data_IF_177591244874
#
_entry.id   IF_177591244874
#
_cell.length_a   1.000
_cell.length_b   1.000
_cell.length_c   1.000
_cell.angle_alpha   90.00
_cell.angle_beta   90.00
_cell.angle_gamma   90.00
#
_symmetry.space_group_name_H-M   'P 1'
#
loop_
_entity.id
_entity.type
_entity.pdbx_description
1 polymer ?
#
# COMPACT_ATOMS: atom_id res chain seq x y z
N UNK A 1 -21.16 -47.65 -44.73
CA UNK A 1 -21.46 -48.81 -43.97
C UNK A 1 -21.70 -48.45 -42.79
N UNK A 2 -21.23 -46.61 -42.37
CA UNK A 2 -21.07 -46.14 -41.01
C UNK A 2 -22.83 -45.64 -40.81
N UNK A 3 -23.69 -45.08 -41.64
CA UNK A 3 -24.93 -44.50 -41.41
C UNK A 3 -26.18 -45.37 -41.13
N UNK A 4 -25.99 -46.60 -40.93
CA UNK A 4 -27.00 -47.18 -39.69
C UNK A 4 -26.43 -47.89 -38.08
N UNK A 5 -25.31 -47.61 -38.22
CA UNK A 5 -24.85 -48.07 -36.94
C UNK A 5 -25.23 -46.81 -35.89
N UNK A 6 -25.12 -45.70 -36.55
CA UNK A 6 -25.41 -44.55 -35.45
C UNK A 6 -26.87 -44.07 -35.22
N UNK A 7 -27.76 -44.78 -35.73
CA UNK A 7 -29.41 -44.48 -35.78
C UNK A 7 -29.31 -46.04 -34.30
N UNK A 8 -28.78 -46.95 -34.21
CA UNK A 8 -29.15 -47.78 -33.48
C UNK A 8 -28.70 -47.72 -31.29
N UNK A 9 -27.22 -46.95 -31.54
CA UNK A 9 -27.12 -46.23 -30.70
C UNK A 9 -28.13 -44.98 -29.63
N UNK A 10 -28.68 -43.88 -30.75
CA UNK A 10 -29.86 -43.23 -30.20
C UNK A 10 -30.84 -43.96 -29.54
N UNK A 11 -31.08 -44.75 -30.50
CA UNK A 11 -32.27 -46.00 -29.56
C UNK A 11 -32.15 -46.15 -28.38
N UNK A 12 -31.35 -47.15 -28.49
CA UNK A 12 -30.93 -47.77 -26.70
C UNK A 12 -30.47 -46.30 -25.71
N UNK A 13 -29.98 -45.20 -26.09
CA UNK A 13 -30.27 -44.19 -25.10
C UNK A 13 -31.52 -44.12 -24.64
N UNK A 14 -32.40 -43.47 -25.86
CA UNK A 14 -34.20 -43.26 -25.33
C UNK A 14 -34.60 -44.55 -24.63
N UNK A 15 -34.55 -45.66 -25.00
CA UNK A 15 -35.39 -46.72 -24.62
C UNK A 15 -34.91 -46.88 -22.84
N UNK A 16 -33.61 -47.07 -22.30
CA UNK A 16 -32.75 -46.43 -20.93
C UNK A 16 -33.84 -45.27 -20.26
N UNK A 17 -33.68 -44.48 -21.08
CA UNK A 17 -35.32 -43.39 -20.51
C UNK A 17 -36.23 -43.21 -20.35
N UNK A 18 -36.75 -44.28 -21.14
CA UNK A 18 -38.26 -44.27 -20.66
C UNK A 18 -38.47 -45.18 -19.51
N UNK A 19 -37.96 -46.35 -19.42
CA UNK A 19 -38.12 -47.00 -18.01
C UNK A 19 -37.44 -46.51 -16.84
N UNK A 20 -37.02 -45.54 -16.89
CA UNK A 20 -36.48 -44.80 -15.13
C UNK A 20 -37.97 -43.93 -14.91
N UNK A 21 -38.37 -44.72 -13.40
CA UNK A 21 -40.05 -44.17 -13.09
C UNK A 21 -39.48 -42.41 -12.76
N UNK A 22 -40.15 -41.54 -13.09
CA UNK A 22 -40.11 -40.24 -12.75
C UNK A 22 -39.37 -39.50 -11.57
N UNK A 23 -39.79 -40.90 -10.62
CA UNK A 23 -38.77 -40.12 -9.18
C UNK A 23 -36.94 -40.03 -9.51
N UNK A 24 -36.68 -41.21 -10.26
CA UNK A 24 -35.71 -40.90 -10.60
C UNK A 24 -34.75 -39.70 -11.35
N UNK A 25 -35.71 -39.94 -12.31
CA UNK A 25 -35.36 -38.02 -13.47
C UNK A 25 -35.04 -37.04 -12.29
N UNK A 26 -36.60 -37.17 -11.51
CA UNK A 26 -36.40 -35.94 -10.34
C UNK A 26 -35.16 -35.79 -9.87
N UNK A 27 -35.29 -37.53 -9.11
CA UNK A 27 -33.70 -37.64 -8.25
C UNK A 27 -32.21 -37.36 -8.80
N UNK A 28 -31.89 -37.45 -10.56
CA UNK A 28 -31.23 -36.88 -10.61
C UNK A 28 -30.72 -35.66 -10.53
N UNK A 29 -32.13 -34.76 -11.15
CA UNK A 29 -32.03 -33.46 -11.47
C UNK A 29 -31.73 -32.71 -10.02
N UNK A 30 -32.34 -32.96 -9.17
CA UNK A 30 -32.08 -32.78 -7.97
C UNK A 30 -30.16 -32.94 -7.33
N UNK A 31 -30.21 -34.03 -7.69
CA UNK A 31 -28.49 -34.20 -7.19
C UNK A 31 -27.81 -33.60 -8.00
N UNK A 32 -28.17 -32.96 -9.20
CA UNK A 32 -26.91 -32.19 -10.34
C UNK A 32 -26.96 -30.57 -10.18
N UNK A 33 -27.99 -30.35 -9.18
CA UNK A 33 -28.44 -29.21 -8.52
C UNK A 33 -27.51 -29.00 -7.96
N UNK A 34 -27.68 -30.21 -6.56
CA UNK A 34 -26.99 -30.15 -4.94
C UNK A 34 -25.22 -30.03 -5.90
N UNK A 35 -25.09 -30.44 -6.11
CA UNK A 35 -23.87 -30.70 -7.03
C UNK A 35 -22.95 -29.41 -7.67
N UNK A 36 -24.05 -28.80 -8.59
CA UNK A 36 -23.59 -27.42 -8.77
C UNK A 36 -23.62 -26.36 -7.55
N UNK A 37 -24.82 -26.52 -6.59
CA UNK A 37 -24.74 -25.79 -5.71
C UNK A 37 -23.39 -26.07 -4.56
N UNK A 38 -23.01 -27.28 -4.88
CA UNK A 38 -21.41 -27.44 -4.23
C UNK A 38 -20.54 -26.90 -4.38
N UNK A 39 -20.16 -26.95 -5.97
CA UNK A 39 -19.04 -26.42 -6.50
C UNK A 39 -19.17 -24.94 -6.04
N UNK A 40 -20.43 -24.45 -6.51
CA UNK A 40 -19.89 -22.60 -6.27
C UNK A 40 -19.88 -22.46 -4.47
N UNK A 41 -19.95 -23.37 -3.34
CA UNK A 41 -20.27 -22.72 -2.29
C UNK A 41 -18.41 -23.10 -1.99
N UNK A 42 -17.77 -24.72 -3.03
CA UNK A 42 -16.24 -24.70 -2.63
C UNK A 42 -15.71 -23.68 -3.78
N UNK A 43 -16.06 -22.57 -4.60
CA UNK A 43 -15.11 -22.06 -5.24
C UNK A 43 -15.23 -20.36 -4.19
N UNK A 44 -16.62 -20.22 -4.36
CA UNK A 44 -17.01 -19.29 -3.23
C UNK A 44 -15.92 -19.44 -1.66
N UNK A 45 -15.92 -20.28 -1.28
CA UNK A 45 -15.02 -20.55 0.22
C UNK A 45 -13.78 -20.49 0.04
N UNK A 46 -12.95 -20.65 -1.29
CA UNK A 46 -11.56 -20.64 -1.91
C UNK A 46 -11.49 -18.78 -1.77
N UNK A 47 -12.09 -17.96 -2.63
CA UNK A 47 -12.31 -16.76 -3.09
C UNK A 47 -12.45 -16.47 -1.51
N UNK A 48 -13.11 -16.25 -0.70
CA UNK A 48 -13.59 -15.99 0.89
C UNK A 48 -11.86 -16.05 1.15
N UNK A 49 -11.60 -17.10 1.24
CA UNK A 49 -10.51 -17.50 2.31
C UNK A 49 -8.85 -16.89 1.42
N UNK A 50 -8.98 -16.65 0.32
CA UNK A 50 -7.61 -15.89 -0.67
C UNK A 50 -7.84 -14.03 -0.08
N UNK A 51 -9.26 -13.85 0.14
CA UNK A 51 -9.46 -12.62 0.24
C UNK A 51 -9.01 -11.97 1.38
N UNK A 52 -9.49 -12.89 2.77
CA UNK A 52 -9.60 -12.87 4.52
C UNK A 52 -7.95 -13.01 4.47
N UNK A 53 -6.95 -13.76 4.15
CA UNK A 53 -5.92 -13.76 3.94
C UNK A 53 -4.50 -12.64 3.52
N UNK A 54 -5.18 -12.14 1.82
CA UNK A 54 -4.52 -10.91 1.66
C UNK A 54 -5.23 -10.03 2.70
N UNK A 55 -6.27 -9.59 3.00
CA UNK A 55 -6.65 -8.72 4.25
C UNK A 55 -6.06 -8.69 5.34
N UNK A 56 -5.64 -9.69 5.79
CA UNK A 56 -5.16 -9.93 7.39
C UNK A 56 -3.45 -9.42 7.31
N UNK A 57 -2.95 -10.06 6.27
CA UNK A 57 -1.66 -9.57 5.87
C UNK A 57 -1.50 -7.60 5.53
N UNK A 58 -2.36 -7.03 5.03
CA UNK A 58 -2.39 -5.47 4.64
C UNK A 58 -2.95 -4.93 6.07
N UNK A 59 -3.59 -5.56 6.89
CA UNK A 59 -3.88 -5.13 7.93
C UNK A 59 -2.98 -5.30 9.52
N UNK A 60 -2.29 -6.38 9.31
CA UNK A 60 -1.40 -6.84 10.14
C UNK A 60 -0.10 -6.09 9.85
N UNK A 61 0.53 -6.23 8.72
CA UNK A 61 2.11 -6.37 8.42
C UNK A 61 2.30 -5.00 7.87
N UNK A 62 1.49 -4.20 6.76
CA UNK A 62 1.85 -3.34 5.96
C UNK A 62 1.49 -1.75 6.78
N UNK A 63 -0.49 -2.05 6.81
CA UNK A 63 -0.60 -0.79 7.24
C UNK A 63 0.44 -0.02 8.26
N UNK A 64 0.57 -0.63 9.69
CA UNK A 64 1.31 0.01 10.51
C UNK A 64 2.64 0.52 10.39
N UNK A 65 3.26 -0.48 9.95
CA UNK A 65 4.19 0.05 8.71
C UNK A 65 4.51 1.69 7.85
N UNK A 66 3.36 1.63 7.01
CA UNK A 66 3.45 2.43 6.28
C UNK A 66 2.40 3.53 6.87
N UNK A 67 2.24 3.45 8.55
CA UNK A 67 2.13 4.38 9.02
C UNK A 67 2.76 5.30 9.74
N UNK A 68 3.82 4.18 10.22
CA UNK A 68 4.86 4.83 10.90
C UNK A 68 5.42 6.00 10.08
N UNK A 69 5.91 5.25 8.63
CA UNK A 69 6.63 6.20 7.34
C UNK A 69 5.54 7.51 7.16
N UNK A 70 4.71 7.69 7.42
CA UNK A 70 3.86 8.65 7.28
C UNK A 70 3.67 9.81 8.93
N UNK A 71 4.14 9.09 9.87
CA UNK A 71 4.36 10.07 10.68
C UNK A 71 5.65 10.72 10.69
N UNK A 72 6.94 9.94 10.78
CA UNK A 72 8.29 10.35 10.18
C UNK A 72 8.07 11.30 9.16
N UNK A 73 7.50 11.34 8.24
CA UNK A 73 7.33 12.61 7.47
C UNK A 73 6.43 13.68 8.14
N UNK A 74 6.07 13.46 9.12
CA UNK A 74 4.72 14.48 9.36
C UNK A 74 6.21 15.17 10.52
N UNK A 75 6.94 14.26 11.46
CA UNK A 75 8.29 15.06 12.07
C UNK A 75 9.28 15.88 11.29
N UNK A 76 9.72 15.11 9.92
CA UNK A 76 9.95 15.80 9.04
C UNK A 76 10.09 17.63 8.58
N UNK A 77 8.49 17.47 8.54
CA UNK A 77 8.16 18.71 8.57
C UNK A 77 8.18 19.23 9.57
N UNK A 78 7.98 19.20 10.40
CA UNK A 78 7.98 19.78 11.92
C UNK A 78 9.61 20.06 12.26
N UNK A 79 10.54 19.53 11.81
CA UNK A 79 12.06 20.01 11.94
C UNK A 79 12.15 21.41 11.26
N UNK A 80 11.74 20.88 9.40
CA UNK A 80 11.69 22.53 9.19
C UNK A 80 10.70 23.92 9.44
N UNK A 81 9.65 23.59 9.91
CA UNK A 81 9.06 24.27 10.82
C UNK A 81 9.58 25.02 11.82
N UNK A 82 10.38 24.31 13.14
CA UNK A 82 10.65 25.13 14.04
C UNK A 82 12.06 25.74 13.33
N UNK A 83 12.78 24.99 12.95
CA UNK A 83 13.78 25.68 12.32
C UNK A 83 13.36 27.03 11.60
N UNK A 84 12.22 27.31 10.90
CA UNK A 84 11.67 28.30 9.94
C UNK A 84 11.34 29.60 11.38
N UNK A 85 10.72 28.72 12.48
CA UNK A 85 10.11 29.64 13.84
C UNK A 85 11.88 30.30 14.48
N UNK A 86 12.53 29.89 14.30
CA UNK A 86 13.83 30.04 15.23
C UNK A 86 14.24 31.40 14.29
N UNK A 87 14.17 31.17 13.12
CA UNK A 87 14.28 33.48 12.65
C UNK A 87 13.30 34.31 12.87
N UNK A 88 12.31 34.57 13.42
CA UNK A 88 11.40 34.91 14.01
C UNK A 88 11.66 35.39 15.83
N UNK A 89 12.47 34.63 16.19
CA UNK A 89 12.66 34.70 18.02
C UNK A 89 14.34 35.27 17.99
N UNK A 90 14.53 36.51 19.29
CA UNK A 90 15.37 36.59 19.72
C UNK A 90 16.26 35.74 20.22
N UNK A 91 17.87 36.00 19.73
CA UNK A 91 18.37 35.30 20.53
C UNK A 91 18.34 35.58 21.60
N UNK A 92 18.55 33.87 22.51
CA UNK A 92 18.71 33.76 23.90
C UNK A 92 17.33 33.33 24.79
N UNK A 93 16.35 33.86 23.41
CA UNK A 93 14.97 33.92 24.58
C UNK A 93 14.53 32.94 24.66
N UNK A 94 13.73 32.81 25.84
CA UNK A 94 12.83 31.35 26.20
C UNK A 94 12.25 30.73 25.37
N UNK A 95 11.84 31.69 23.95
CA UNK A 95 11.11 30.48 22.71
C UNK A 95 12.02 29.88 21.86
N UNK A 96 13.44 30.62 22.11
CA UNK A 96 13.99 30.27 21.21
C UNK A 96 14.85 28.83 21.82
N UNK A 97 15.07 28.47 23.33
CA UNK A 97 15.23 27.32 24.14
C UNK A 97 14.44 26.28 23.83
N UNK A 98 13.15 26.97 23.81
CA UNK A 98 11.99 25.72 23.51
C UNK A 98 12.16 25.06 22.37
N UNK A 99 12.54 25.81 21.52
CA UNK A 99 12.70 25.25 20.00
C UNK A 99 13.34 24.25 20.01
N UNK A 100 14.47 24.25 20.19
CA UNK A 100 15.59 23.17 20.36
C UNK A 100 15.25 22.01 20.93
N UNK A 101 14.41 21.86 22.09
CA UNK A 101 13.84 20.65 22.76
C UNK A 101 13.11 20.40 21.89
N UNK A 102 12.30 21.04 21.07
CA UNK A 102 10.79 20.46 20.35
C UNK A 102 12.09 20.27 18.91
N UNK A 103 13.21 20.47 18.46
CA UNK A 103 13.65 19.95 17.33
C UNK A 103 14.20 18.44 17.33
N UNK A 104 14.78 18.43 18.87
CA UNK A 104 15.39 17.23 19.26
C UNK A 104 14.35 16.00 19.95
N UNK A 105 13.28 16.63 20.23
CA UNK A 105 11.91 15.69 20.64
C UNK A 105 10.90 15.22 18.87
N UNK A 106 11.57 15.91 17.95
CA UNK A 106 10.92 15.76 16.61
C UNK A 106 11.57 14.78 16.23
N UNK A 107 13.17 15.12 16.04
CA UNK A 107 13.98 14.23 15.65
C UNK A 107 14.02 12.68 15.84
N UNK A 108 13.75 12.56 17.72
CA UNK A 108 13.97 11.45 18.35
C UNK A 108 12.78 10.82 17.99
N UNK A 109 11.41 10.99 18.03
CA UNK A 109 10.64 10.51 17.57
C UNK A 109 10.68 9.89 16.06
N UNK A 110 10.76 10.81 14.82
CA UNK A 110 11.02 10.57 13.49
C UNK A 110 11.69 9.60 13.25
N UNK A 111 12.71 9.70 13.89
CA UNK A 111 13.98 8.44 14.08
C UNK A 111 13.04 7.27 14.20
N UNK A 112 12.42 7.40 15.42
CA UNK A 112 11.87 5.86 16.20
C UNK A 112 10.65 5.29 15.51
N UNK A 113 10.26 6.39 14.72
CA UNK A 113 9.08 5.92 13.86
C UNK A 113 9.45 5.62 12.53
N UNK A 114 10.57 5.25 12.16
CA UNK A 114 11.72 4.89 10.88
C UNK A 114 12.27 3.47 11.25
N UNK A 115 12.14 3.32 12.46
CA UNK A 115 13.27 2.16 13.02
C UNK A 115 11.42 1.29 13.35
N UNK A 116 10.64 1.55 13.62
CA UNK A 116 9.14 0.81 13.95
C UNK A 116 8.75 0.34 12.63
N UNK A 117 9.12 1.06 11.77
CA UNK A 117 8.67 1.15 10.25
C UNK A 117 8.84 -0.27 9.80
N UNK A 118 10.53 -0.63 9.79
CA UNK A 118 11.33 -1.64 9.40
C UNK A 118 11.33 -2.51 9.98
N UNK A 119 11.15 -2.45 11.37
CA UNK A 119 10.79 -3.67 12.21
C UNK A 119 9.44 -4.58 12.05
N UNK A 120 8.48 -3.38 12.00
CA UNK A 120 7.16 -3.55 11.17
C UNK A 120 7.04 -4.52 10.28
N UNK A 121 7.35 -4.26 8.95
CA UNK A 121 7.69 -4.61 7.82
C UNK A 121 9.16 -4.50 7.26
N UNK A 122 9.67 -5.38 7.02
CA UNK A 122 11.08 -6.01 6.21
C UNK A 122 10.79 -5.38 4.83
N UNK A 123 9.88 -5.50 4.28
CA UNK A 123 9.68 -5.08 2.40
C UNK A 123 10.35 -3.59 2.68
N UNK A 124 10.62 -2.84 3.93
CA UNK A 124 11.18 -1.29 3.84
C UNK A 124 12.80 -1.57 3.81
N UNK A 125 13.21 -2.27 4.01
CA UNK A 125 14.91 -2.56 4.24
C UNK A 125 15.82 -1.85 3.31
N UNK A 126 15.40 -2.11 2.07
CA UNK A 126 16.24 -1.30 0.85
C UNK A 126 15.95 0.39 1.25
N UNK A 127 14.37 0.66 1.51
CA UNK A 127 14.51 2.20 1.19
C UNK A 127 14.30 3.31 3.00
N UNK A 128 14.29 2.31 4.00
CA UNK A 128 14.24 3.26 5.31
C UNK A 128 15.42 3.79 5.35
N UNK A 129 16.92 2.79 5.03
CA UNK A 129 17.98 3.30 5.45
C UNK A 129 18.28 5.15 4.73
N UNK A 130 17.50 4.96 3.08
CA UNK A 130 18.00 6.29 2.34
C UNK A 130 16.84 7.50 2.88
N UNK A 131 15.79 7.15 3.45
CA UNK A 131 14.87 8.32 4.21
C UNK A 131 15.58 8.61 4.93
N UNK A 132 16.07 7.70 6.15
CA UNK A 132 16.68 8.24 7.38
C UNK A 132 18.18 9.10 6.63
N UNK A 133 18.84 8.41 5.78
CA UNK A 133 19.81 9.82 5.43
C UNK A 133 19.54 11.10 4.79
N UNK A 134 18.30 11.43 4.66
CA UNK A 134 17.06 12.18 4.24
C UNK A 134 17.09 13.07 5.54
N UNK A 135 16.15 11.80 6.52
CA UNK A 135 15.80 12.89 7.80
C UNK A 135 17.30 13.20 8.31
N UNK A 136 18.04 12.88 8.65
CA UNK A 136 19.09 13.03 9.39
C UNK A 136 19.54 14.49 8.91
N UNK A 137 20.02 14.24 7.78
CA UNK A 137 20.55 15.50 7.07
C UNK A 137 19.53 16.74 7.27
N UNK A 138 17.91 16.15 6.51
CA UNK A 138 17.13 17.68 7.42
C UNK A 138 17.23 17.91 8.98
N UNK A 139 17.45 17.21 9.70
CA UNK A 139 17.74 17.54 11.45
C UNK A 139 18.70 18.59 11.58
N UNK A 140 19.69 18.06 10.88
CA UNK A 140 21.22 18.51 10.69
C UNK A 140 20.93 20.59 10.14
N UNK A 141 20.47 20.09 9.49
CA UNK A 141 20.27 21.61 8.55
C UNK A 141 19.63 22.38 9.35
N UNK A 142 18.55 21.66 9.85
CA UNK A 142 17.14 22.43 10.90
C UNK A 142 17.98 22.75 12.01
N UNK A 143 19.24 22.17 12.70
CA UNK A 143 19.80 22.53 13.86
C UNK A 143 20.53 23.70 13.57
N UNK A 144 21.88 23.85 12.13
CA UNK A 144 22.12 24.62 12.09
C UNK A 144 21.78 26.45 11.88
N UNK A 145 20.56 26.04 11.35
CA UNK A 145 19.48 27.33 11.54
C UNK A 145 19.13 27.92 12.01
N UNK A 146 18.74 27.22 13.30
CA UNK A 146 19.06 27.48 14.91
C UNK A 146 19.80 28.01 15.63
N UNK A 147 20.94 27.51 15.46
CA UNK A 147 22.37 27.75 15.63
C UNK A 147 22.53 29.41 15.11
N UNK A 148 22.67 29.33 13.58
CA UNK A 148 22.58 30.67 12.95
C UNK A 148 21.94 31.53 13.59
N UNK A 149 20.63 31.03 13.37
CA UNK A 149 18.99 32.61 13.60
C UNK A 149 20.08 32.98 15.17
N UNK A 150 20.05 32.27 16.59
CA UNK A 150 20.77 32.07 17.53
C UNK A 150 21.84 33.20 17.47
N UNK A 151 22.89 32.88 16.89
CA UNK A 151 24.08 34.03 16.59
C UNK A 151 23.75 35.09 15.94
N UNK A 152 22.52 35.56 15.49
CA UNK A 152 21.95 36.63 14.39
C UNK A 152 22.35 37.01 13.35
N UNK A 153 22.83 35.33 12.48
CA UNK A 153 23.52 35.72 11.48
C UNK A 153 22.25 34.82 10.68
N UNK A 154 21.22 35.85 10.25
CA UNK A 154 20.06 35.65 9.92
C UNK A 154 19.75 35.52 8.21
N UNK A 155 20.68 36.08 7.87
CA UNK A 155 20.87 36.18 6.26
C UNK A 155 21.40 34.17 5.58
N UNK A 156 22.40 34.00 6.55
CA UNK A 156 23.06 32.47 6.65
C UNK A 156 22.10 31.45 7.31
N UNK A 157 21.05 31.90 7.75
CA UNK A 157 20.14 30.95 8.54
C UNK A 157 19.11 30.58 7.79
N UNK A 158 19.07 31.61 6.51
CA UNK A 158 18.07 31.83 5.92
C UNK A 158 18.17 30.66 4.71
N UNK A 159 19.48 30.45 3.80
CA UNK A 159 20.26 29.92 3.03
C UNK A 159 19.88 28.39 3.52
N UNK A 160 20.79 27.89 4.59
CA UNK A 160 20.37 26.73 5.62
C UNK A 160 19.31 26.40 5.82
N UNK A 161 17.81 27.17 5.62
CA UNK A 161 16.71 27.18 5.67
C UNK A 161 16.23 26.47 4.44
N UNK A 162 16.47 26.87 3.23
CA UNK A 162 16.23 26.43 2.34
C UNK A 162 16.95 24.88 1.84
N UNK A 163 18.16 24.82 2.03
CA UNK A 163 18.63 23.48 2.20
C UNK A 163 17.99 22.23 2.55
N UNK A 164 17.60 22.84 4.03
CA UNK A 164 16.92 22.09 4.98
C UNK A 164 15.66 21.49 4.10
N UNK A 165 14.89 22.36 3.39
CA UNK A 165 13.82 22.18 3.22
C UNK A 165 13.83 21.40 1.76
N UNK A 166 14.87 21.43 0.78
CA UNK A 166 15.06 20.38 -0.09
C UNK A 166 15.75 19.46 0.36
N UNK A 167 16.21 19.03 1.31
CA UNK A 167 16.22 17.32 2.02
C UNK A 167 15.02 16.98 2.29
N UNK A 168 13.99 17.99 3.15
CA UNK A 168 12.57 17.53 3.79
C UNK A 168 11.86 17.17 2.02
N UNK A 169 12.08 17.67 1.06
CA UNK A 169 11.34 17.24 -0.03
C UNK A 169 12.08 15.74 -0.90
N UNK A 170 12.92 15.57 -0.99
CA UNK A 170 13.84 14.21 -1.34
C UNK A 170 12.94 13.01 -0.03
N UNK A 171 13.26 13.84 1.71
CA UNK A 171 12.16 12.68 1.94
C UNK A 171 10.96 12.49 1.52
N UNK A 172 10.09 13.63 1.33
CA UNK A 172 8.53 13.55 1.46
C UNK A 172 8.44 12.43 -0.33
N UNK A 173 9.67 12.79 -1.36
CA UNK A 173 9.45 12.17 -2.40
C UNK A 173 9.55 10.51 -1.63
N UNK A 174 10.69 10.27 -1.31
CA UNK A 174 11.17 8.77 -0.99
C UNK A 174 9.74 7.94 -0.53
N UNK A 175 9.32 9.43 0.56
CA UNK A 175 7.64 8.45 1.40
C UNK A 175 6.67 8.08 0.32
N UNK A 176 6.48 8.84 -0.35
CA UNK A 176 5.73 8.82 -1.55
C UNK A 176 5.75 7.54 -2.07
N UNK A 177 7.09 7.72 -2.37
CA UNK A 177 7.46 6.58 -3.79
C UNK A 177 7.31 4.52 -2.79
N UNK A 178 7.20 4.68 -1.64
CA UNK A 178 7.11 3.49 -0.83
C UNK A 178 5.68 3.47 -0.32
N UNK A 179 4.95 4.64 -0.50
CA UNK A 179 3.47 4.18 0.46
C UNK A 179 2.29 4.27 -0.52
N UNK A 180 2.92 4.48 -1.93
CA UNK A 180 1.82 4.27 -3.04
C UNK A 180 1.76 2.86 -3.53
N UNK A 181 0.72 1.79 -3.73
CA UNK A 181 0.53 0.88 -4.05
C UNK A 181 0.74 0.57 -5.71
N UNK A 182 1.60 -0.62 -5.70
CA UNK A 182 1.99 -0.73 -7.42
C UNK A 182 1.03 -0.28 -8.04
N UNK A 183 1.81 0.73 -9.51
CA UNK A 183 0.17 1.32 -10.20
C UNK A 183 -0.22 -0.59 -10.61
N UNK A 184 -1.72 -0.70 -10.67
CA UNK A 184 -2.01 -1.92 -11.39
C UNK A 184 -1.31 -1.73 -12.61
N UNK A 185 -0.65 -3.15 -13.52
CA UNK A 185 0.11 -3.39 -14.30
C UNK A 185 -1.87 -3.22 -15.46
N UNK A 186 -1.79 -2.47 -15.99
CA UNK A 186 -2.34 -2.49 -17.50
C UNK A 186 -2.14 -3.29 -18.12
N UNK A 187 -2.72 -4.82 -17.93
CA UNK A 187 -2.26 -5.75 -18.56
C UNK A 187 -3.18 -5.30 -20.04
N UNK A 188 -2.45 -5.57 -21.23
CA UNK A 188 -2.39 -5.16 -22.14
C UNK A 188 -4.41 -5.24 -22.53
N UNK A 189 -5.46 -3.92 -22.61
CA UNK A 189 -6.72 -4.15 -22.78
C UNK A 189 -6.88 -4.72 -24.15
N UNK A 190 -6.77 -6.09 -24.14
CA UNK A 190 -7.45 -6.63 -25.20
C UNK A 190 -8.75 -6.51 -25.60
N UNK A 191 -8.90 -5.24 -26.09
CA UNK A 191 -10.45 -4.62 -27.42
C UNK A 191 -10.57 -5.41 -27.84
N UNK A 192 -11.56 -6.57 -27.30
CA UNK A 192 -12.03 -7.57 -28.01
C UNK A 192 -13.09 -6.89 -29.17
N UNK A 193 -12.25 -6.83 -30.30
CA UNK A 193 -12.58 -6.18 -31.81
C UNK A 193 -14.15 -7.08 -31.87
N UNK A 194 -15.28 -6.36 -31.26
CA UNK A 194 -16.19 -7.11 -32.02
C UNK A 194 -16.64 -6.87 -33.24
N UNK A 195 -16.78 -8.31 -34.10
CA UNK A 195 -16.32 -8.66 -35.30
C UNK A 195 -18.43 -8.26 -35.22
N UNK A 196 -18.28 -6.95 -36.99
CA UNK A 196 -19.39 -6.89 -37.26
C UNK A 196 -20.21 -7.77 -38.31
N UNK A 197 -21.23 -8.70 -37.27
CA UNK A 197 -21.58 -10.03 -38.21
C UNK A 197 -22.70 -9.17 -39.23
N UNK A 198 -22.19 -8.55 -40.65
CA UNK A 198 -23.55 -8.42 -41.75
C UNK A 198 -23.73 -9.56 -42.23
N UNK A 199 -24.76 -10.48 -42.29
CA UNK A 199 -25.76 -10.72 -43.27
C UNK A 199 -27.50 -10.64 -43.04
#
# INVERSE_FOLDING_TARGET
MDEIEDRKTGLHLMRLMENLNIATKVAALLLFLGALLLGIAIVGNSTAKGVSQSYNELVKRTLPGTTDIARANRRAIELVYIAAQSLAFDAGSTESSKLRESLATAYERGGNNLSDALETDPAFADTVPQMRGYFDETHRLASEVLNLANAGRIAEARVALTAAGAELENFTKSVSKTTLPPKPSRGPLRLRQARPHLS
#
